data_IF_248674649349
#
_entry.id   IF_248674649349
#
_cell.length_a   1.000
_cell.length_b   1.000
_cell.length_c   1.000
_cell.angle_alpha   90.00
_cell.angle_beta   90.00
_cell.angle_gamma   90.00
#
_symmetry.space_group_name_H-M   'P 1'
#
loop_
_entity.id
_entity.type
_entity.pdbx_description
1 polymer ?
#
# COMPACT_ATOMS: atom_id res chain seq x y z
N UNK A 1 -7.48 -27.46 0.97
CA UNK A 1 -6.49 -26.64 0.73
C UNK A 1 -6.07 -25.99 2.67
N UNK A 2 -4.93 -26.38 2.88
CA UNK A 2 -4.30 -26.01 4.13
C UNK A 2 -4.32 -24.17 4.19
N UNK A 3 -5.54 -23.37 5.57
CA UNK A 3 -5.89 -22.60 5.87
C UNK A 3 -4.49 -21.40 5.50
N UNK A 4 -3.50 -21.93 6.07
CA UNK A 4 -1.74 -20.86 6.07
C UNK A 4 -1.81 -21.20 4.36
N UNK A 5 -1.84 -22.05 3.27
CA UNK A 5 -1.63 -21.94 1.94
C UNK A 5 -2.79 -21.12 1.60
N UNK A 6 -4.23 -20.59 1.86
CA UNK A 6 -5.04 -19.75 1.52
C UNK A 6 -4.63 -18.64 2.03
N UNK A 7 -4.33 -18.17 3.27
CA UNK A 7 -3.52 -16.86 3.85
C UNK A 7 -2.72 -16.58 3.13
N UNK A 8 -1.41 -17.27 2.72
CA UNK A 8 -0.05 -16.69 2.09
C UNK A 8 -0.25 -16.41 0.82
N UNK A 9 -1.38 -17.19 -0.01
CA UNK A 9 -1.70 -16.78 -0.71
C UNK A 9 -2.54 -15.52 -1.18
N UNK A 10 -3.43 -14.95 0.06
CA UNK A 10 -3.99 -13.73 0.00
C UNK A 10 -2.66 -12.58 0.05
N UNK A 11 -2.13 -13.21 1.33
CA UNK A 11 -1.27 -11.49 1.93
C UNK A 11 -0.03 -11.89 0.55
N UNK A 12 0.77 -12.69 -0.40
CA UNK A 12 0.85 -12.25 -1.92
C UNK A 12 0.58 -11.36 -2.68
N UNK A 13 -0.66 -11.66 -2.71
CA UNK A 13 -1.73 -10.52 -3.73
C UNK A 13 -1.83 -9.01 -3.15
N UNK A 14 -1.90 -9.13 -2.29
CA UNK A 14 -1.93 -8.01 -1.18
C UNK A 14 -0.41 -6.76 -0.84
N UNK A 15 0.28 -7.76 -0.68
CA UNK A 15 2.08 -7.50 -1.21
C UNK A 15 2.11 -6.89 -2.89
N UNK A 16 1.36 -7.38 -3.81
CA UNK A 16 2.17 -6.77 -5.24
C UNK A 16 1.14 -5.89 -5.05
N UNK A 17 -0.31 -5.69 -4.57
CA UNK A 17 -1.13 -4.40 -4.88
C UNK A 17 -0.15 -3.47 -4.39
N UNK A 18 0.09 -3.59 -2.69
CA UNK A 18 0.74 -2.20 -1.99
C UNK A 18 1.73 -2.00 -2.85
N UNK A 19 2.88 -2.97 -3.40
CA UNK A 19 4.10 -2.05 -4.19
C UNK A 19 3.65 -1.33 -5.63
N UNK A 20 2.58 -1.66 -5.96
CA UNK A 20 2.26 -0.88 -7.06
C UNK A 20 1.41 0.11 -6.71
N UNK A 21 0.75 0.53 -5.35
CA UNK A 21 0.17 1.62 -4.91
C UNK A 21 1.30 2.52 -4.27
N UNK A 22 2.20 1.87 -3.56
CA UNK A 22 3.60 2.74 -3.22
C UNK A 22 4.25 3.67 -3.95
N UNK A 23 4.47 2.42 -5.43
CA UNK A 23 5.50 3.18 -6.28
C UNK A 23 4.77 4.57 -7.23
N UNK A 24 3.23 4.35 -7.30
CA UNK A 24 2.26 5.14 -8.20
C UNK A 24 2.33 6.32 -7.33
N UNK A 25 2.19 6.87 -5.97
CA UNK A 25 2.75 7.66 -5.23
C UNK A 25 3.94 8.37 -5.10
N UNK A 26 4.61 7.75 -5.15
CA UNK A 26 6.47 8.46 -5.02
C UNK A 26 6.26 9.22 -6.32
N UNK A 27 5.62 9.27 -7.51
CA UNK A 27 5.97 9.92 -8.71
C UNK A 27 5.20 11.61 -8.43
N UNK A 28 4.61 11.89 -7.37
CA UNK A 28 3.87 12.90 -7.12
C UNK A 28 4.86 14.05 -6.08
N UNK A 29 5.58 13.66 -5.25
CA UNK A 29 5.89 14.20 -4.52
C UNK A 29 7.93 14.65 -4.73
N UNK A 30 7.79 14.41 -5.25
CA UNK A 30 10.09 14.26 -5.01
C UNK A 30 10.29 15.15 -5.71
N UNK A 31 10.18 15.67 -7.44
CA UNK A 31 11.07 16.07 -8.60
C UNK A 31 10.86 17.63 -8.55
N UNK A 32 9.27 17.81 -8.76
CA UNK A 32 9.11 19.48 -9.10
C UNK A 32 9.11 20.25 -8.40
N UNK A 33 9.34 20.23 -6.71
CA UNK A 33 9.67 20.99 -5.86
C UNK A 33 10.91 21.45 -5.37
N UNK A 34 12.11 20.26 -5.76
CA UNK A 34 12.96 20.56 -5.06
C UNK A 34 14.20 21.24 -6.51
N UNK A 35 13.53 21.76 -8.00
CA UNK A 35 14.12 22.81 -8.80
C UNK A 35 13.53 23.93 -8.41
N UNK A 36 12.83 24.49 -7.87
CA UNK A 36 12.41 25.68 -7.58
C UNK A 36 11.73 26.54 -8.58
N UNK A 37 10.72 25.68 -9.30
CA UNK A 37 9.61 25.74 -10.44
C UNK A 37 8.88 26.98 -9.53
N UNK A 38 8.91 28.25 -9.49
CA UNK A 38 7.40 29.20 -9.35
C UNK A 38 6.01 28.34 -9.98
N UNK A 39 5.62 27.65 -8.92
CA UNK A 39 4.21 28.30 -8.00
C UNK A 39 2.89 29.04 -9.23
N UNK A 40 3.34 28.16 -10.57
CA UNK A 40 2.27 29.02 -11.30
C UNK A 40 1.50 27.58 -12.36
N UNK A 41 0.20 27.30 -12.32
CA UNK A 41 -0.82 26.38 -13.46
C UNK A 41 -0.88 24.62 -12.63
N UNK A 42 -0.70 24.36 -11.61
CA UNK A 42 -1.38 22.82 -11.24
C UNK A 42 -2.20 22.98 -9.73
N UNK A 43 -2.04 23.59 -9.07
CA UNK A 43 -2.85 23.74 -7.49
C UNK A 43 -4.03 23.33 -7.37
N UNK A 44 -4.96 23.66 -8.46
CA UNK A 44 -6.16 23.35 -8.50
C UNK A 44 -6.58 22.30 -9.03
N UNK A 45 -5.95 20.72 -9.36
CA UNK A 45 -6.83 19.59 -9.69
C UNK A 45 -6.52 18.42 -9.04
N UNK A 46 -5.10 18.40 -7.79
CA UNK A 46 -5.00 17.36 -7.62
C UNK A 46 -5.85 16.91 -6.24
N UNK A 47 -6.65 17.51 -5.92
CA UNK A 47 -7.39 16.61 -4.45
C UNK A 47 -7.66 15.65 -4.05
N UNK A 48 -8.29 15.06 -5.48
CA UNK A 48 -8.87 13.94 -5.35
C UNK A 48 -8.25 12.61 -5.20
N UNK A 49 -7.40 12.51 -6.56
CA UNK A 49 -7.31 11.19 -6.72
C UNK A 49 -6.10 10.53 -6.17
N UNK A 50 -4.93 11.92 -5.71
CA UNK A 50 -4.36 11.45 -5.14
C UNK A 50 -4.69 11.47 -3.61
N UNK A 51 -4.98 12.08 -2.48
CA UNK A 51 -5.73 11.71 -1.57
C UNK A 51 -6.49 10.42 -1.31
N UNK A 52 -7.29 9.93 -2.88
CA UNK A 52 -7.76 8.62 -2.49
C UNK A 52 -7.05 7.29 -2.53
N UNK A 53 -5.86 7.65 -3.51
CA UNK A 53 -4.89 7.14 -4.15
C UNK A 53 -3.98 6.38 -2.45
N UNK A 54 -3.79 7.81 -1.86
CA UNK A 54 -2.99 7.75 -0.12
C UNK A 54 -3.99 7.07 0.71
N UNK A 55 -5.56 7.45 1.06
CA UNK A 55 -6.10 6.61 1.60
C UNK A 55 -5.98 5.04 1.51
N UNK A 56 -6.38 4.54 0.11
CA UNK A 56 -6.69 3.53 -0.09
C UNK A 56 -4.92 2.35 0.08
N UNK A 57 -4.11 3.52 0.06
CA UNK A 57 -2.72 2.44 0.52
C UNK A 57 -2.95 2.54 2.05
N UNK A 58 -3.03 3.50 2.86
CA UNK A 58 -3.15 3.21 4.14
C UNK A 58 -3.73 2.13 4.71
N UNK A 59 -5.32 1.78 3.50
CA UNK A 59 -6.17 0.56 3.68
C UNK A 59 -5.41 -0.59 3.90
N UNK A 60 -4.70 -0.46 2.26
CA UNK A 60 -4.14 -1.62 2.04
C UNK A 60 -2.79 -2.37 2.97
N UNK A 61 -2.13 -1.21 3.54
CA UNK A 61 -1.26 -1.74 4.44
C UNK A 61 -1.72 -1.83 6.07
N UNK A 62 -2.96 -1.73 6.13
CA UNK A 62 -3.85 -1.84 7.81
C UNK A 62 -4.01 -3.79 6.98
N UNK A 63 -4.61 -3.62 6.07
CA UNK A 63 -5.19 -4.89 5.88
C UNK A 63 -3.79 -5.73 5.92
N UNK A 64 -2.83 -5.28 4.78
CA UNK A 64 -1.55 -6.23 4.82
C UNK A 64 -0.56 -6.71 6.22
N UNK A 65 -0.55 -5.94 7.05
CA UNK A 65 -0.57 -6.25 8.60
C UNK A 65 -1.37 -6.92 9.45
N UNK A 66 -2.67 -6.93 9.78
CA UNK A 66 -3.57 -7.78 9.85
C UNK A 66 -3.62 -9.31 9.48
N UNK A 67 -3.25 -9.91 7.74
CA UNK A 67 -3.36 -10.63 7.59
C UNK A 67 -1.81 -11.56 7.49
N UNK A 68 -0.91 -10.79 7.57
CA UNK A 68 0.49 -11.19 8.23
C UNK A 68 0.53 -11.37 9.52
N UNK A 69 -0.21 -10.95 10.67
CA UNK A 69 -0.24 -11.19 12.12
C UNK A 69 -0.95 -12.30 12.05
N UNK A 70 -2.48 -12.29 11.31
CA UNK A 70 -2.98 -13.78 11.51
C UNK A 70 -2.28 -14.86 10.97
N UNK A 71 -1.08 -15.00 9.79
CA UNK A 71 -0.67 -15.89 9.68
C UNK A 71 0.38 -16.01 10.59
N UNK A 72 1.20 -15.47 11.12
CA UNK A 72 2.29 -15.46 12.19
C UNK A 72 1.72 -16.29 13.43
N UNK A 73 0.37 -15.85 13.53
CA UNK A 73 -0.33 -16.46 14.75
C UNK A 73 -1.31 -18.29 14.50
N UNK A 74 -1.31 -17.69 12.98
CA UNK A 74 -1.97 -19.89 12.78
C UNK A 74 -0.50 -20.77 12.93
N UNK A 75 0.48 -19.76 12.03
CA UNK A 75 1.54 -20.96 12.22
C UNK A 75 2.40 -20.93 13.28
N UNK A 76 2.78 -20.53 14.24
CA UNK A 76 2.64 -20.82 15.51
C UNK A 76 2.40 -21.88 16.47
N UNK A 77 0.64 -21.89 15.64
CA UNK A 77 -0.12 -23.09 16.38
C UNK A 77 0.53 -24.48 16.08
N UNK A 78 0.22 -24.23 14.05
CA UNK A 78 1.20 -25.35 13.54
C UNK A 78 2.33 -26.23 13.75
N UNK A 79 3.39 -25.30 14.81
CA UNK A 79 4.26 -25.66 14.99
C UNK A 79 4.87 -26.51 16.55
N UNK A 80 3.64 -26.52 16.97
CA UNK A 80 3.72 -27.20 18.32
C UNK A 80 2.67 -28.02 17.74
#
# INVERSE_FOLDING_TARGET
MELLTVLSVVEIIISILLIIAIVMQQRGSGLGTMFGGSGGESYRSKRGAEAVLFNATVFLISLFIVVGLAIAIVSAQSGT
#
